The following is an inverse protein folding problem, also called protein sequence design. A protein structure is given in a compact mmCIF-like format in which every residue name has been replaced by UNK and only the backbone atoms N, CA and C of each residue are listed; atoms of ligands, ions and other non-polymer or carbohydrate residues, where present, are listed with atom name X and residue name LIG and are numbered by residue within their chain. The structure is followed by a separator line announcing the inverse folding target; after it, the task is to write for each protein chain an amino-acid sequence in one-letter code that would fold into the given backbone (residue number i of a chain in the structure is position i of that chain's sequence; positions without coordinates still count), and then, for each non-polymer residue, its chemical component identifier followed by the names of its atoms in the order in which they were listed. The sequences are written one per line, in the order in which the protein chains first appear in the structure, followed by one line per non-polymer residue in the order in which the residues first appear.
data_IF_143672651782
#
_entry.id   IF_143672651782
#
_cell.length_a   1.000
_cell.length_b   1.000
_cell.length_c   1.000
_cell.angle_alpha   90.00
_cell.angle_beta   90.00
_cell.angle_gamma   90.00
#
_symmetry.space_group_name_H-M   'P 1'
#
loop_
_entity.id
_entity.type
_entity.pdbx_description
1 polymer ?
#
# COMPACT_ATOMS: atom_id res chain seq x y z
N UNK A 1 -6.11 15.85 25.66
CA UNK A 1 -4.53 16.33 26.40
C UNK A 1 -3.64 15.66 26.29
N UNK A 2 -3.80 14.56 27.36
CA UNK A 2 -2.21 13.66 27.79
C UNK A 2 -1.94 12.42 26.79
N UNK A 3 -3.27 11.75 26.57
CA UNK A 3 -3.50 10.91 25.28
C UNK A 3 -2.81 11.34 23.87
N UNK A 4 -3.01 12.27 23.31
CA UNK A 4 -2.89 13.04 22.08
C UNK A 4 -1.48 13.81 21.88
N UNK A 5 -0.55 14.00 23.11
CA UNK A 5 0.43 14.29 23.57
C UNK A 5 1.54 12.92 23.11
N UNK A 6 0.85 11.98 23.59
CA UNK A 6 1.52 10.45 23.37
C UNK A 6 1.36 10.04 22.20
N UNK A 7 -0.14 10.17 21.62
CA UNK A 7 0.15 9.81 20.26
C UNK A 7 0.97 10.37 19.09
N UNK A 8 0.98 11.66 18.78
CA UNK A 8 1.97 12.50 18.50
C UNK A 8 3.60 11.74 18.67
N UNK A 9 3.84 11.56 19.76
CA UNK A 9 5.14 11.30 20.12
C UNK A 9 5.22 10.18 19.53
N UNK A 10 4.77 8.97 19.64
CA UNK A 10 4.83 7.70 19.40
C UNK A 10 4.61 7.88 17.67
N UNK A 11 3.85 8.20 16.72
CA UNK A 11 3.75 8.55 15.49
C UNK A 11 5.23 9.15 14.86
N UNK A 12 5.55 10.05 15.66
CA UNK A 12 7.06 10.36 15.06
C UNK A 12 8.05 9.94 15.34
N UNK A 13 8.18 9.37 16.63
CA UNK A 13 9.17 7.73 16.40
C UNK A 13 8.53 6.99 15.32
N UNK A 14 7.30 6.31 14.90
CA UNK A 14 7.11 5.42 13.69
C UNK A 14 7.76 6.03 12.55
N UNK A 15 7.15 7.28 11.69
CA UNK A 15 7.69 8.13 10.96
C UNK A 15 9.19 8.73 10.94
N UNK A 16 9.93 8.45 11.45
CA UNK A 16 11.45 7.97 11.44
C UNK A 16 12.12 7.25 11.07
N UNK A 17 11.24 5.88 10.98
CA UNK A 17 11.47 4.74 10.30
C UNK A 17 11.22 4.43 9.13
N UNK A 18 10.18 5.71 8.37
CA UNK A 18 10.23 5.65 7.00
C UNK A 18 11.34 5.94 5.93
N UNK A 19 12.10 4.78 5.51
CA UNK A 19 13.19 4.65 4.48
C UNK A 19 12.99 4.86 3.31
N UNK A 20 11.33 4.95 2.99
CA UNK A 20 10.80 5.03 1.44
C UNK A 20 9.80 5.93 0.98
N UNK A 21 9.73 5.64 -0.20
CA UNK A 21 8.49 6.62 -0.91
C UNK A 21 7.64 5.73 -1.85
N UNK A 22 6.33 6.36 -1.63
CA UNK A 22 5.14 5.27 -2.34
C UNK A 22 4.05 5.88 -3.39
N UNK A 23 3.98 5.62 -4.00
CA UNK A 23 3.14 6.02 -5.27
C UNK A 23 1.70 5.30 -5.30
N UNK A 24 1.28 6.36 -5.55
CA UNK A 24 0.02 5.25 -5.60
C UNK A 24 -1.00 5.70 -7.31
N UNK A 25 -1.41 4.61 -7.67
CA UNK A 25 -2.48 4.27 -9.07
C UNK A 25 -3.15 3.39 -8.74
N UNK A 26 -4.73 4.23 -9.05
CA UNK A 26 -6.18 3.60 -8.93
C UNK A 26 -6.42 3.43 -10.56
N UNK A 27 -7.18 2.49 -11.01
CA UNK A 27 -7.79 2.18 -12.32
C UNK A 27 -9.27 2.05 -12.27
N UNK A 28 -9.85 3.68 -12.65
CA UNK A 28 -11.16 4.33 -12.94
C UNK A 28 -11.93 3.27 -13.87
N UNK A 29 -12.93 3.21 -13.52
CA UNK A 29 -13.91 3.05 -14.81
C UNK A 29 -14.35 4.01 -15.46
N UNK A 30 -14.23 4.80 -16.26
CA UNK A 30 -14.90 5.70 -16.91
C UNK A 30 -15.65 5.55 -18.42
N UNK A 31 -16.81 5.90 -18.33
CA UNK A 31 -17.90 5.51 -19.24
C UNK A 31 -18.24 6.87 -19.84
N UNK A 32 -17.89 6.93 -21.76
CA UNK A 32 -17.69 7.76 -22.16
C UNK A 32 -19.29 7.80 -22.83
N UNK A 33 -19.36 9.28 -22.75
CA UNK A 33 -20.81 9.79 -22.77
C UNK A 33 -21.69 9.81 -24.25
N UNK A 34 -20.50 9.23 -24.92
CA UNK A 34 -21.21 9.60 -26.51
C UNK A 34 -21.57 8.06 -26.51
N UNK A 35 -20.07 7.48 -26.55
CA UNK A 35 -20.35 5.97 -27.40
C UNK A 35 -20.82 5.05 -26.52
N UNK A 36 -21.01 4.92 -24.92
CA UNK A 36 -21.07 4.58 -24.19
C UNK A 36 -20.40 3.26 -23.43
N UNK A 37 -18.96 3.35 -24.10
CA UNK A 37 -18.28 2.21 -24.16
C UNK A 37 -17.57 2.92 -22.72
N UNK A 38 -17.14 1.95 -21.91
CA UNK A 38 -16.63 1.87 -20.71
C UNK A 38 -14.97 1.63 -21.25
N UNK A 39 -14.16 2.65 -20.62
CA UNK A 39 -12.87 2.62 -20.43
C UNK A 39 -12.34 2.51 -19.07
N UNK A 40 -10.84 1.73 -18.70
CA UNK A 40 -10.22 1.83 -17.84
C UNK A 40 -9.06 3.20 -18.13
N UNK A 41 -8.91 3.90 -16.99
CA UNK A 41 -7.84 4.47 -17.42
C UNK A 41 -6.91 4.65 -15.59
N UNK A 42 -5.87 4.49 -15.81
CA UNK A 42 -4.80 4.88 -14.61
C UNK A 42 -4.92 6.42 -14.32
N UNK A 43 -5.17 6.45 -12.93
CA UNK A 43 -4.91 7.80 -12.13
C UNK A 43 -3.78 7.89 -11.04
N UNK A 44 -2.90 8.52 -10.98
CA UNK A 44 -2.25 8.67 -9.92
C UNK A 44 -3.15 9.69 -8.63
N UNK A 45 -3.05 8.49 -7.54
CA UNK A 45 -4.11 9.62 -5.98
C UNK A 45 -2.72 9.99 -4.89
N UNK A 46 -1.66 9.72 -5.42
CA UNK A 46 -0.70 9.87 -4.07
C UNK A 46 0.84 10.08 -5.08
N UNK A 47 1.75 10.97 -4.77
CA UNK A 47 3.24 10.75 -5.56
C UNK A 47 4.09 11.00 -4.12
N UNK A 48 5.18 10.39 -4.13
CA UNK A 48 5.98 9.93 -3.52
C UNK A 48 6.01 10.30 -2.13
N UNK A 49 4.86 9.67 -1.16
CA UNK A 49 4.51 9.81 -0.14
C UNK A 49 5.63 9.00 1.12
N UNK A 50 5.95 9.84 2.37
CA UNK A 50 7.30 8.89 3.05
C UNK A 50 6.40 7.80 3.42
N UNK A 51 6.97 6.40 3.47
CA UNK A 51 6.69 4.93 3.87
C UNK A 51 7.48 4.40 4.31
N UNK A 52 7.13 3.04 4.97
CA UNK A 52 7.67 1.95 5.08
C UNK A 52 7.41 0.87 4.57
N UNK A 53 8.14 0.01 3.99
CA UNK A 53 8.05 -1.24 3.59
C UNK A 53 8.54 -2.33 4.16
N UNK A 54 7.56 -3.23 4.55
CA UNK A 54 8.30 -4.23 5.85
C UNK A 54 8.13 -6.06 5.04
N UNK A 55 8.82 -6.88 5.15
CA UNK A 55 8.47 -8.20 4.68
C UNK A 55 8.19 -9.12 5.79
N UNK A 56 6.99 -9.98 5.90
CA UNK A 56 6.67 -11.16 6.28
C UNK A 56 7.61 -12.21 6.03
N UNK A 57 8.16 -12.96 6.60
CA UNK A 57 8.72 -14.05 6.43
C UNK A 57 7.80 -15.36 6.06
N UNK A 58 7.86 -15.70 5.15
CA UNK A 58 7.13 -16.58 4.67
C UNK A 58 6.47 -17.86 5.07
N UNK A 59 5.84 -18.91 5.29
CA UNK A 59 5.97 -20.14 5.82
C UNK A 59 6.33 -21.18 4.61
N UNK A 60 7.18 -21.99 5.19
CA UNK A 60 7.94 -22.72 4.38
C UNK A 60 6.70 -24.35 4.01
N UNK A 61 5.59 -24.35 3.83
CA UNK A 61 4.47 -25.25 3.57
C UNK A 61 5.06 -26.60 2.53
N UNK A 62 5.86 -27.55 2.87
CA UNK A 62 6.45 -28.47 2.28
C UNK A 62 5.49 -29.52 2.03
N UNK A 63 4.45 -29.35 0.82
CA UNK A 63 3.11 -29.41 0.41
C UNK A 63 2.55 -28.86 -1.00
N UNK A 64 2.58 -29.90 -1.71
CA UNK A 64 2.42 -29.87 -3.22
C UNK A 64 0.92 -28.60 -3.88
N UNK A 65 1.09 -28.32 -3.19
CA UNK A 65 -0.62 -27.21 -3.66
C UNK A 65 0.44 -25.93 -2.78
N UNK A 66 0.83 -25.52 -3.78
CA UNK A 66 1.16 -23.94 -3.48
C UNK A 66 -0.25 -22.82 -4.06
N UNK A 67 -0.93 -22.54 -2.66
CA UNK A 67 -1.57 -21.71 -2.98
C UNK A 67 -1.08 -19.78 -2.97
N UNK A 68 -1.56 -19.71 -4.16
CA UNK A 68 -0.68 -18.31 -4.36
C UNK A 68 -1.29 -17.26 -3.55
N UNK A 69 -0.24 -16.67 -3.36
CA UNK A 69 -0.50 -15.26 -2.74
C UNK A 69 -0.63 -15.05 -1.12
N UNK A 70 0.56 -15.77 -0.21
CA UNK A 70 0.65 -15.65 1.14
C UNK A 70 0.78 -13.73 1.22
N UNK A 71 0.37 -13.38 2.25
CA UNK A 71 0.73 -11.43 1.83
C UNK A 71 2.01 -11.32 2.56
N UNK A 72 2.99 -11.20 1.57
CA UNK A 72 4.63 -11.02 1.14
C UNK A 72 5.10 -9.88 2.29
N UNK A 73 4.13 -8.73 1.88
CA UNK A 73 4.54 -7.28 2.33
C UNK A 73 3.53 -6.56 3.40
N UNK A 74 4.05 -6.03 4.20
CA UNK A 74 3.46 -4.58 4.63
C UNK A 74 3.90 -3.27 4.34
N UNK A 75 2.81 -2.41 4.34
CA UNK A 75 3.35 -0.94 3.67
C UNK A 75 2.51 -0.11 4.90
N UNK A 76 3.46 0.67 5.68
CA UNK A 76 3.53 1.14 6.39
C UNK A 76 3.52 2.60 6.36
N UNK A 77 2.21 3.51 6.91
CA UNK A 77 2.22 4.84 5.89
C UNK A 77 1.79 6.20 6.81
N UNK A 78 1.44 6.98 6.97
CA UNK A 78 0.67 8.16 7.58
C UNK A 78 -0.85 7.70 7.53
N UNK A 79 -1.28 7.85 9.29
CA UNK A 79 -2.90 7.88 9.46
C UNK A 79 -4.07 8.16 8.23
N UNK A 80 -3.26 9.38 7.95
CA UNK A 80 -4.55 10.14 6.69
C UNK A 80 -4.33 9.67 5.72
N UNK A 81 -3.60 8.43 5.13
CA UNK A 81 -2.99 8.16 3.59
C UNK A 81 -4.40 7.18 3.74
N UNK A 82 -5.47 7.27 2.55
CA UNK A 82 -6.35 6.72 2.18
C UNK A 82 -5.63 5.90 1.06
N UNK A 83 -5.46 4.70 1.02
CA UNK A 83 -5.13 4.10 -0.29
C UNK A 83 -6.16 2.87 -0.69
N UNK A 84 -7.40 3.28 -1.64
CA UNK A 84 -8.46 2.36 -2.27
C UNK A 84 -7.84 0.96 -2.23
N UNK A 85 -8.52 -0.03 -2.04
CA UNK A 85 -7.96 -1.32 -2.25
C UNK A 85 -7.93 -1.50 -3.71
N UNK A 86 -7.30 -3.09 -3.71
CA UNK A 86 -7.07 -2.82 -5.41
C UNK A 86 -5.78 -1.60 -6.50
N UNK A 87 -5.18 -0.83 -5.33
CA UNK A 87 -4.28 0.08 -5.79
C UNK A 87 -3.20 -0.16 -6.54
N UNK A 88 -2.16 0.20 -7.46
CA UNK A 88 -0.82 -0.25 -7.16
C UNK A 88 -0.67 1.06 -6.67
N UNK A 89 0.66 0.04 -5.93
CA UNK A 89 1.38 1.02 -5.53
C UNK A 89 3.11 0.76 -5.98
N UNK A 90 3.74 1.79 -6.04
CA UNK A 90 5.32 1.85 -6.26
C UNK A 90 5.95 2.15 -5.20
N UNK A 91 6.94 1.44 -4.22
CA UNK A 91 7.77 1.84 -3.47
C UNK A 91 9.34 2.00 -3.78
N UNK A 92 9.79 2.95 -3.76
CA UNK A 92 11.45 3.10 -3.92
C UNK A 92 11.54 3.03 -2.32
N UNK A 93 12.59 1.85 -2.00
CA UNK A 93 13.17 1.88 -0.43
C UNK A 93 14.21 1.24 -0.60
N UNK A 94 15.61 2.05 -0.09
CA UNK A 94 16.55 1.80 0.05
C UNK A 94 17.68 1.24 -1.29
N UNK A 95 17.38 2.42 -2.27
CA UNK A 95 17.51 1.96 -3.23
C UNK A 95 17.01 1.00 -4.74
N UNK A 96 15.52 0.35 -3.80
CA UNK A 96 15.21 -0.69 -4.91
C UNK A 96 13.65 -0.17 -4.87
N UNK A 97 12.84 -0.84 -5.96
CA UNK A 97 12.09 -0.52 -6.41
C UNK A 97 10.14 -1.80 -6.27
N UNK A 98 9.65 -1.68 -5.77
CA UNK A 98 9.37 -2.51 -5.45
C UNK A 98 7.23 -2.14 -6.15
N UNK A 99 6.59 -3.19 -7.09
CA UNK A 99 5.74 -3.04 -7.78
C UNK A 99 4.67 -3.49 -6.88
N UNK A 100 3.67 -2.96 -6.06
CA UNK A 100 3.00 -4.11 -5.02
C UNK A 100 0.99 -3.91 -5.58
N UNK A 101 0.63 -4.26 -5.09
CA UNK A 101 -1.02 -4.13 -5.12
C UNK A 101 -1.73 -4.33 -3.48
N UNK A 102 -2.51 -3.42 -2.87
CA UNK A 102 -2.64 -3.19 -1.42
C UNK A 102 -4.03 -4.26 -1.28
N UNK A 103 -4.30 -4.83 -0.56
CA UNK A 103 -5.52 -6.05 0.09
C UNK A 103 -5.98 -5.45 1.04
N UNK A 104 -5.91 -5.37 2.18
CA UNK A 104 -6.55 -5.02 3.33
C UNK A 104 -5.38 -3.81 4.07
N UNK A 105 -6.38 -2.93 4.72
CA UNK A 105 -5.66 -1.77 6.23
C UNK A 105 -6.63 -2.28 7.12
N UNK A 106 -5.13 -1.87 7.70
CA UNK A 106 -5.28 -1.79 9.35
C UNK A 106 -5.03 -0.23 9.97
N UNK A 107 -5.76 0.24 10.67
CA UNK A 107 -5.64 1.60 10.72
C UNK A 107 -5.35 2.08 12.79
N UNK A 108 -4.66 2.49 12.46
CA UNK A 108 -4.12 3.28 14.07
C UNK A 108 -3.88 4.55 14.05
N UNK A 109 -4.44 5.33 15.55
CA UNK A 109 -4.30 6.86 15.40
C UNK A 109 -3.11 7.11 15.30
N UNK A 110 -1.90 6.32 14.57
CA UNK A 110 -0.44 6.92 14.68
C UNK A 110 0.18 6.73 13.13
N UNK A 111 -0.69 5.45 12.36
CA UNK A 111 -0.07 5.00 11.21
C UNK A 111 -1.13 4.45 10.52
N UNK A 112 -1.22 4.11 9.16
CA UNK A 112 -1.92 2.39 8.50
C UNK A 112 -1.07 1.66 8.31
N UNK A 113 -1.27 0.21 8.49
CA UNK A 113 -0.73 -0.85 7.36
C UNK A 113 -2.07 -1.42 6.76
N UNK A 114 -0.78 -1.10 5.60
CA UNK A 114 -1.33 -2.09 4.18
C UNK A 114 -0.88 -3.35 3.92
N UNK A 115 -1.63 -5.07 4.20
CA UNK A 115 -0.96 -5.60 3.87
C UNK A 115 -1.29 -5.90 1.86
N UNK A 116 -0.14 -6.32 1.91
CA UNK A 116 0.38 -6.08 0.08
C UNK A 116 0.68 -7.73 -0.41
N UNK A 117 0.55 -7.81 -1.79
CA UNK A 117 0.69 -8.53 -2.63
C UNK A 117 1.54 -7.74 -3.48
N UNK A 118 2.09 -8.48 -4.50
CA UNK A 118 3.20 -8.10 -5.70
C UNK A 118 2.13 -8.02 -6.50
N UNK A 119 2.10 -6.61 -7.40
CA UNK A 119 1.73 -6.54 -8.31
C UNK A 119 2.19 -6.84 -9.63
N UNK A 120 1.45 -7.79 -10.38
CA UNK A 120 1.71 -8.74 -11.75
C UNK A 120 1.41 -7.49 -13.32
N UNK A 121 -0.56 -7.41 -12.41
CA UNK A 121 -1.18 -6.51 -13.81
C UNK A 121 -2.23 -6.02 -13.14
N UNK A 122 -2.90 -5.45 -13.51
CA UNK A 122 -4.57 -5.13 -13.32
C UNK A 122 -5.12 -6.61 -13.76
N UNK A 123 -6.31 -6.94 -13.54
CA UNK A 123 -7.52 -7.71 -13.43
C UNK A 123 -8.30 -7.55 -14.51
#
# INVERSE_FOLDING_TARGET
MQKDKLVKRYRKAIENLYTGVASVVVRESVKNPTTKVTEFKEKTVYENIACRLSFSSAKNNKGEFVTESESGFTLFIAPEIDIPINSKITVIQNGYTYSLMNARLKSYSTHNEYSCVEFVRWA
#
